data_IF_286475598122
#
_entry.id   IF_286475598122
#
_cell.length_a   1.000
_cell.length_b   1.000
_cell.length_c   1.000
_cell.angle_alpha   90.00
_cell.angle_beta   90.00
_cell.angle_gamma   90.00
#
_symmetry.space_group_name_H-M   'P 1'
#
loop_
_entity.id
_entity.type
_entity.pdbx_description
1 polymer ?
#
# COMPACT_ATOMS: atom_id res chain seq x y z
N UNK A 1 -14.11 -4.18 -8.54
CA UNK A 1 -13.08 -3.24 -9.13
C UNK A 1 -11.69 -3.72 -8.63
N UNK A 2 -10.22 -4.52 -8.76
CA UNK A 2 -9.32 -4.17 -7.96
C UNK A 2 -8.49 -4.16 -8.75
N UNK A 3 -7.33 -3.60 -7.97
CA UNK A 3 -7.06 -2.89 -6.99
C UNK A 3 -7.25 -1.52 -7.57
N UNK A 4 -8.20 -0.77 -6.27
CA UNK A 4 -8.75 0.47 -5.98
C UNK A 4 -7.44 1.89 -6.21
N UNK A 5 -7.79 2.43 -7.43
CA UNK A 5 -6.95 3.95 -7.53
C UNK A 5 -6.95 4.60 -6.05
N UNK A 6 -5.44 5.05 -5.40
CA UNK A 6 -5.49 5.77 -4.85
C UNK A 6 -5.53 7.13 -4.84
N UNK A 7 -6.73 8.50 -4.50
CA UNK A 7 -6.54 9.67 -4.70
C UNK A 7 -6.07 10.65 -3.16
N UNK A 8 -4.94 10.96 -3.80
CA UNK A 8 -4.38 11.71 -2.11
C UNK A 8 -4.85 13.33 -1.69
N UNK A 9 -5.57 13.48 -0.63
CA UNK A 9 -5.82 14.71 -0.60
C UNK A 9 -4.36 14.95 0.56
N UNK A 10 -4.15 14.30 1.49
CA UNK A 10 -3.40 14.05 3.10
C UNK A 10 -3.01 13.23 3.05
N UNK A 11 -1.34 12.88 3.32
CA UNK A 11 -0.71 11.66 3.67
C UNK A 11 0.39 11.95 4.73
N UNK A 12 0.29 10.92 6.10
CA UNK A 12 1.06 11.27 6.91
C UNK A 12 2.43 9.77 6.93
N UNK A 13 3.64 10.16 7.15
CA UNK A 13 4.38 9.19 7.16
C UNK A 13 5.03 8.99 8.49
N UNK A 14 4.88 7.92 9.30
CA UNK A 14 5.67 7.89 10.26
C UNK A 14 6.21 7.10 10.53
N UNK A 15 7.70 6.56 10.77
CA UNK A 15 8.80 5.52 11.14
C UNK A 15 8.22 4.57 12.07
N UNK A 16 8.48 3.51 11.69
CA UNK A 16 8.08 2.63 12.68
C UNK A 16 9.23 1.49 12.93
N UNK A 17 9.77 0.71 14.07
CA UNK A 17 11.17 0.01 14.31
C UNK A 17 10.06 -1.56 12.90
N UNK A 18 11.45 -1.36 12.37
CA UNK A 18 11.46 -3.09 11.06
C UNK A 18 11.30 -3.63 11.86
N UNK A 19 10.17 -4.79 11.93
CA UNK A 19 9.69 -5.98 11.90
C UNK A 19 9.62 -6.93 10.76
N UNK A 20 10.44 -7.51 10.57
CA UNK A 20 11.23 -8.42 9.47
C UNK A 20 10.57 -9.95 9.67
N UNK A 21 9.89 -10.44 10.90
CA UNK A 21 8.94 -11.75 10.82
C UNK A 21 7.73 -11.30 10.25
N UNK A 22 7.36 -10.20 10.95
CA UNK A 22 6.00 -9.36 10.10
C UNK A 22 5.58 -9.34 8.96
N UNK A 23 6.83 -8.92 8.47
CA UNK A 23 6.57 -8.45 6.92
C UNK A 23 6.95 -9.68 6.37
N UNK A 24 7.58 -10.39 6.32
CA UNK A 24 7.97 -11.89 5.92
C UNK A 24 6.39 -12.86 6.30
N UNK A 25 6.00 -13.01 6.98
CA UNK A 25 4.45 -13.28 6.82
C UNK A 25 3.44 -13.04 6.20
N UNK A 26 3.54 -11.27 5.89
CA UNK A 26 2.77 -10.90 5.30
C UNK A 26 2.89 -11.76 3.73
N UNK A 27 4.11 -10.94 3.07
CA UNK A 27 4.81 -10.85 1.80
C UNK A 27 3.83 -11.71 0.88
N UNK A 28 3.58 -13.18 1.87
CA UNK A 28 2.69 -14.06 0.42
C UNK A 28 1.52 -14.19 0.75
N UNK A 29 0.90 -12.86 1.07
CA UNK A 29 -0.67 -12.40 0.80
C UNK A 29 -0.68 -11.21 0.78
N UNK A 30 0.55 -10.56 -0.25
CA UNK A 30 0.22 -9.09 -0.70
C UNK A 30 0.02 -9.57 -2.01
N UNK A 31 -0.84 -8.67 -2.77
CA UNK A 31 -0.83 -8.67 -4.40
C UNK A 31 0.52 -7.73 -4.65
N UNK A 32 1.47 -7.72 -5.35
CA UNK A 32 2.75 -7.26 -5.46
C UNK A 32 2.34 -6.21 -6.52
N UNK A 33 2.16 -6.53 -7.46
CA UNK A 33 1.40 -5.45 -8.41
C UNK A 33 0.66 -4.28 -8.34
N UNK A 34 -0.36 -4.85 -7.20
CA UNK A 34 -0.88 -3.83 -6.86
C UNK A 34 -0.39 -3.25 -5.42
N UNK A 35 0.51 -3.33 -4.61
CA UNK A 35 0.91 -2.55 -4.07
C UNK A 35 1.94 -1.73 -4.70
N UNK A 36 3.08 -1.87 -5.51
CA UNK A 36 3.42 -1.20 -6.54
C UNK A 36 2.47 -0.40 -6.95
N UNK A 37 1.70 -0.49 -7.46
CA UNK A 37 0.89 0.45 -8.38
C UNK A 37 0.40 1.79 -7.17
N UNK A 38 -0.02 1.15 -6.07
CA UNK A 38 0.00 2.23 -4.83
C UNK A 38 1.19 3.02 -4.50
N UNK A 39 2.32 2.57 -4.44
CA UNK A 39 3.21 2.88 -4.30
C UNK A 39 3.33 4.03 -4.99
N UNK A 40 3.47 4.17 -6.27
CA UNK A 40 3.55 4.95 -8.11
C UNK A 40 2.50 6.24 -7.36
N UNK A 41 1.45 5.76 -6.70
CA UNK A 41 0.56 6.73 -6.51
C UNK A 41 0.44 7.65 -5.79
N UNK A 42 1.21 6.73 -4.49
CA UNK A 42 1.51 7.67 -3.46
C UNK A 42 2.82 7.95 -3.05
N UNK A 43 3.65 7.74 -3.83
CA UNK A 43 4.81 8.40 -3.67
C UNK A 43 5.33 9.86 -3.77
N UNK A 44 4.90 10.32 -4.60
CA UNK A 44 4.93 11.93 -4.86
C UNK A 44 4.15 12.58 -3.59
N UNK A 45 3.40 12.20 -3.20
CA UNK A 45 2.61 13.07 -2.14
C UNK A 45 3.37 13.11 -0.34
N UNK A 46 4.50 11.89 -0.63
CA UNK A 46 5.42 12.18 0.40
C UNK A 46 6.36 13.03 0.31
N UNK A 47 7.18 13.35 1.73
CA UNK A 47 8.22 14.17 1.96
C UNK A 47 8.97 13.72 2.63
N UNK A 48 10.33 13.08 2.25
CA UNK A 48 10.79 12.61 1.30
C UNK A 48 9.89 11.81 0.44
N UNK A 49 10.12 11.40 -0.97
CA UNK A 49 9.41 10.27 -1.83
C UNK A 49 9.66 9.18 -1.38
N UNK A 50 8.70 8.25 -1.44
CA UNK A 50 8.87 6.75 -1.10
C UNK A 50 9.69 5.78 -1.60
N UNK A 51 10.66 4.76 -1.13
CA UNK A 51 12.25 4.13 -1.34
C UNK A 51 11.36 3.28 -2.33
N UNK A 52 12.49 3.06 -3.63
CA UNK A 52 11.90 2.02 -5.03
C UNK A 52 11.69 0.40 -4.21
N UNK A 53 10.69 0.20 -4.18
CA UNK A 53 10.83 -1.29 -4.16
C UNK A 53 11.04 -2.16 -5.56
N UNK A 54 11.59 -3.53 -5.19
CA UNK A 54 11.89 -4.33 -6.75
C UNK A 54 11.02 -4.07 -7.42
N UNK A 55 11.10 -4.54 -9.04
CA UNK A 55 9.97 -4.36 -10.60
C UNK A 55 9.32 -5.64 -9.88
N UNK A 56 10.00 -6.84 -9.90
CA UNK A 56 9.77 -8.10 -9.70
C UNK A 56 10.30 -8.57 -8.39
N UNK A 57 9.45 -8.75 -7.96
CA UNK A 57 9.63 -10.15 -6.34
C UNK A 57 8.87 -11.07 -5.95
N UNK A 58 8.77 -12.51 -6.26
CA UNK A 58 8.25 -13.23 -6.05
C UNK A 58 7.57 -13.50 -4.23
N UNK A 59 6.81 -12.59 -4.10
CA UNK A 59 6.68 -12.44 -2.86
C UNK A 59 5.29 -13.56 -2.07
N UNK A 60 5.01 -14.39 -2.87
CA UNK A 60 4.40 -15.55 -2.70
C UNK A 60 5.58 -16.71 -2.59
N UNK A 61 6.51 -16.80 -2.77
CA UNK A 61 7.93 -17.38 -2.39
C UNK A 61 8.39 -17.89 -0.89
N UNK A 62 8.28 -18.11 0.05
CA UNK A 62 8.36 -17.79 1.45
C UNK A 62 9.93 -17.95 0.83
N UNK A 63 10.53 -18.99 0.55
CA UNK A 63 11.94 -19.16 0.80
C UNK A 63 12.70 -18.32 0.11
N UNK A 64 12.31 -17.34 -1.08
CA UNK A 64 12.94 -16.24 -1.75
C UNK A 64 12.86 -15.51 -0.83
N UNK A 65 11.85 -15.00 0.20
CA UNK A 65 11.15 -13.87 0.83
C UNK A 65 12.64 -13.83 1.85
N UNK A 66 13.00 -15.16 2.50
CA UNK A 66 13.69 -15.20 3.54
C UNK A 66 14.96 -15.01 3.40
N UNK A 67 15.77 -14.66 1.74
CA UNK A 67 16.49 -14.36 1.34
C UNK A 67 16.82 -12.94 1.06
N UNK A 68 15.68 -12.21 1.32
CA UNK A 68 15.56 -10.57 0.56
C UNK A 68 16.55 -9.74 1.52
N UNK A 69 17.43 -9.07 0.84
CA UNK A 69 18.42 -8.17 1.12
C UNK A 69 17.66 -7.48 2.44
N UNK A 70 18.69 -6.50 3.55
CA UNK A 70 18.14 -5.66 4.50
C UNK A 70 17.52 -4.50 4.20
N UNK A 71 17.81 -3.77 2.97
CA UNK A 71 17.70 -2.88 2.56
C UNK A 71 16.00 -2.81 1.52
N UNK A 72 15.92 -3.67 0.97
CA UNK A 72 14.79 -4.52 0.77
C UNK A 72 13.59 -4.66 1.57
N UNK A 73 13.69 -5.46 2.68
CA UNK A 73 13.16 -5.37 3.58
C UNK A 73 12.66 -4.02 4.36
N UNK A 74 14.06 -3.19 4.34
CA UNK A 74 13.05 -1.66 5.05
C UNK A 74 12.54 -0.97 3.87
N UNK A 75 12.50 -0.92 3.14
CA UNK A 75 12.02 -0.56 1.81
C UNK A 75 10.75 -1.35 1.43
N UNK A 76 10.33 -2.19 1.40
CA UNK A 76 8.94 -3.02 1.61
C UNK A 76 8.56 -2.33 3.04
N UNK A 77 8.91 -2.73 4.38
CA UNK A 77 8.50 -2.32 5.38
C UNK A 77 7.76 -0.75 5.29
N UNK A 78 8.91 0.06 5.00
CA UNK A 78 8.61 1.39 4.99
C UNK A 78 6.97 1.54 4.29
N UNK A 79 7.25 1.16 3.02
CA UNK A 79 6.00 1.41 1.90
C UNK A 79 4.56 0.94 2.40
N UNK A 80 4.76 -0.71 3.38
CA UNK A 80 3.30 -0.99 3.75
C UNK A 80 3.26 -0.68 4.90
N UNK A 81 3.71 0.10 5.63
CA UNK A 81 3.77 -0.24 7.36
C UNK A 81 3.50 0.92 8.24
N UNK A 82 4.38 2.23 7.28
CA UNK A 82 5.01 3.49 7.78
C UNK A 82 4.35 4.92 6.98
N UNK A 83 2.89 4.20 6.29
CA UNK A 83 2.07 5.41 5.25
C UNK A 83 1.02 5.42 5.40
N UNK A 84 0.58 6.27 5.71
CA UNK A 84 -1.03 6.54 6.07
C UNK A 84 -1.61 7.81 5.12
N UNK A 85 -2.79 7.33 4.21
CA UNK A 85 -3.77 8.16 3.87
C UNK A 85 -4.85 8.79 5.19
N UNK A 86 -4.17 9.87 4.89
CA UNK A 86 -5.00 10.70 6.11
C UNK A 86 -6.12 10.75 5.75
N UNK A 87 -6.77 11.82 4.38
CA UNK A 87 -7.41 12.08 3.52
C UNK A 87 -7.07 11.76 1.85
N UNK A 88 -8.64 11.58 1.28
CA UNK A 88 -7.92 11.24 0.04
C UNK A 88 -9.83 10.15 -0.10
N UNK A 89 -9.47 9.74 -1.48
CA UNK A 89 -10.20 8.76 -2.07
C UNK A 89 -9.88 7.14 -2.44
N UNK A 90 -10.50 6.46 -2.24
CA UNK A 90 -10.25 5.31 -3.30
C UNK A 90 -11.54 5.01 -3.96
N UNK A 91 -11.11 4.83 -5.54
CA UNK A 91 -12.03 4.84 -6.69
C UNK A 91 -11.87 3.62 -7.27
N UNK A 92 -13.06 2.76 -7.30
CA UNK A 92 -13.00 2.00 -7.94
C UNK A 92 -12.79 2.00 -9.73
N UNK A 93 -11.97 1.15 -10.15
CA UNK A 93 -11.75 1.08 -11.53
C UNK A 93 -12.43 0.27 -12.19
N UNK A 94 -13.16 -0.26 -12.01
CA UNK A 94 -14.99 -0.74 -13.14
C UNK A 94 -15.85 0.25 -13.20
N UNK A 95 -16.39 0.81 -11.94
CA UNK A 95 -17.24 1.75 -11.72
C UNK A 95 -17.37 2.85 -11.59
N UNK A 96 -15.65 3.60 -11.33
CA UNK A 96 -15.58 4.78 -10.61
C UNK A 96 -16.37 5.34 -9.73
N UNK A 97 -16.20 4.72 -8.64
CA UNK A 97 -16.92 4.83 -7.56
C UNK A 97 -16.44 5.36 -6.27
N UNK A 98 -16.08 6.22 -5.50
CA UNK A 98 -15.42 7.12 -5.04
C UNK A 98 -15.75 6.51 -3.80
N UNK A 99 -15.05 6.08 -2.90
CA UNK A 99 -15.16 5.81 -1.47
C UNK A 99 -13.73 6.63 -0.44
N UNK A 100 -14.80 7.30 0.34
CA UNK A 100 -13.74 9.02 0.71
C UNK A 100 -13.01 8.42 1.98
N UNK A 101 -12.38 8.46 2.37
CA UNK A 101 -11.02 8.24 3.47
C UNK A 101 -10.87 9.64 4.36
N UNK A 102 -11.49 9.55 5.30
CA UNK A 102 -11.11 10.56 6.35
C UNK A 102 -10.44 10.32 7.45
N UNK A 103 -9.86 10.47 8.44
CA UNK A 103 -8.95 10.18 9.62
C UNK A 103 -8.39 9.37 9.21
N UNK A 104 -7.84 8.90 8.34
CA UNK A 104 -7.30 7.59 7.57
C UNK A 104 -8.16 6.26 8.18
N UNK A 105 -9.86 6.56 7.50
CA UNK A 105 -10.49 5.20 8.13
C UNK A 105 -11.38 5.54 6.37
N UNK A 106 -11.54 4.37 5.92
CA UNK A 106 -12.11 4.19 4.91
C UNK A 106 -13.76 4.32 4.88
N UNK A 107 -14.31 4.74 4.35
CA UNK A 107 -15.84 4.53 4.27
C UNK A 107 -16.25 3.80 3.28
N UNK A 108 -16.79 2.29 3.11
CA UNK A 108 -17.00 1.25 2.14
C UNK A 108 -18.47 1.17 2.05
N UNK A 109 -19.28 1.91 2.76
CA UNK A 109 -20.59 1.52 2.44
C UNK A 109 -21.16 2.00 1.61
N UNK A 110 -21.96 0.57 1.11
CA UNK A 110 -22.94 1.02 -0.27
C UNK A 110 -23.88 1.16 0.30
N UNK A 111 -24.66 2.20 -0.76
CA UNK A 111 -26.27 2.64 -0.64
C UNK A 111 -27.08 1.34 -1.11
N UNK A 112 -28.05 1.60 -0.41
CA UNK A 112 -28.82 0.03 -1.40
C UNK A 112 -29.62 0.32 -2.95
N UNK A 113 -29.67 1.28 -3.76
CA UNK A 113 -29.64 1.48 -4.64
C UNK A 113 -28.40 1.10 -5.74
N UNK A 114 -27.06 1.12 -4.96
CA UNK A 114 -25.71 1.18 -5.20
C UNK A 114 -25.08 -0.79 -5.51
N UNK A 115 -25.99 -1.43 -4.81
CA UNK A 115 -25.55 -2.96 -5.07
C UNK A 115 -25.63 -3.54 -6.21
#
# INVERSE_FOLDING_TARGET
>A
GYPLNIEVKTIKCEDSPVDREFLLNMLPKVNYPALRKAVQQISPHCDPPLPEIPENVDVANTESNQNLDATVIANMHKVMFDVYLVEGWLICPDTGRRFPVKDSIPNMILHEDEI
#
